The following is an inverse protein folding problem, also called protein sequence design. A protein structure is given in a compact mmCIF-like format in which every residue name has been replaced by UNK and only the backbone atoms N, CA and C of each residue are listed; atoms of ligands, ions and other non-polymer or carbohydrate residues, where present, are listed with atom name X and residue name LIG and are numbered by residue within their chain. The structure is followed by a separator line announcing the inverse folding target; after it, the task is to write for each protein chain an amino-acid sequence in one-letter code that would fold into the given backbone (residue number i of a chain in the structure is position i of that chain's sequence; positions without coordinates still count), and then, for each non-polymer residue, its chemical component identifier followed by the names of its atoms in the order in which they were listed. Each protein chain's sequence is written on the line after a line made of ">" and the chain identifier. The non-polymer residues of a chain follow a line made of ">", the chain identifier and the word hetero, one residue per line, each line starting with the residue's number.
data_IF_950499956603
#
_entry.id   IF_950499956603
#
_cell.length_a   1.000
_cell.length_b   1.000
_cell.length_c   1.000
_cell.angle_alpha   90.00
_cell.angle_beta   90.00
_cell.angle_gamma   90.00
#
_symmetry.space_group_name_H-M   'P 1'
#
loop_
_entity.id
_entity.type
_entity.pdbx_description
1 polymer ?
#
# COMPACT_ATOMS: atom_id res chain seq x y z
N UNK A 1 25.29 8.50 -4.02
CA UNK A 1 25.08 9.88 -3.98
C UNK A 1 24.61 11.35 -4.80
N UNK A 2 26.06 11.61 -4.85
CA UNK A 2 26.09 12.97 -5.73
C UNK A 2 25.56 13.00 -7.08
N UNK A 3 25.30 11.34 -7.80
CA UNK A 3 24.63 11.64 -9.26
C UNK A 3 22.55 11.92 -8.84
N UNK A 4 22.24 11.55 -7.78
CA UNK A 4 21.17 11.43 -7.69
C UNK A 4 20.69 12.95 -7.11
N UNK A 5 21.70 13.68 -6.36
CA UNK A 5 21.22 15.05 -6.26
C UNK A 5 21.63 15.95 -7.09
N UNK A 6 22.65 15.38 -8.22
CA UNK A 6 22.49 16.74 -9.45
C UNK A 6 21.39 15.69 -10.10
N UNK A 7 20.99 14.67 -10.21
CA UNK A 7 19.80 14.66 -10.97
C UNK A 7 18.49 15.17 -10.72
N UNK A 8 18.39 15.23 -9.10
CA UNK A 8 17.36 16.21 -9.01
C UNK A 8 17.75 18.18 -8.93
N UNK A 9 18.80 18.02 -8.76
CA UNK A 9 18.61 19.72 -9.16
C UNK A 9 18.37 20.09 -10.56
N UNK A 10 18.57 19.52 -11.99
CA UNK A 10 18.42 19.60 -12.75
C UNK A 10 17.08 19.21 -13.54
N UNK A 11 15.91 18.65 -12.74
CA UNK A 11 14.68 18.50 -12.40
C UNK A 11 13.96 19.35 -13.31
N UNK A 12 12.97 19.17 -14.49
CA UNK A 12 12.51 20.39 -14.77
C UNK A 12 10.94 20.06 -14.02
N UNK A 13 10.48 21.04 -13.12
CA UNK A 13 9.21 20.83 -12.56
C UNK A 13 7.97 20.67 -13.95
N UNK A 14 7.39 19.75 -13.40
CA UNK A 14 6.19 19.65 -14.51
C UNK A 14 6.36 18.46 -15.43
N UNK A 15 7.50 17.99 -15.55
CA UNK A 15 7.67 16.94 -16.64
C UNK A 15 8.18 15.53 -15.74
N UNK A 16 8.61 14.41 -16.32
CA UNK A 16 8.96 12.76 -16.27
C UNK A 16 9.91 13.23 -15.58
N UNK A 17 10.58 12.59 -14.81
CA UNK A 17 12.09 12.39 -14.20
C UNK A 17 12.90 11.19 -15.47
N UNK A 18 13.96 12.01 -15.43
CA UNK A 18 15.24 11.55 -16.46
C UNK A 18 15.08 9.92 -16.25
N UNK A 19 15.38 9.03 -17.28
CA UNK A 19 15.73 7.65 -17.33
C UNK A 19 16.42 6.91 -16.32
N UNK A 20 17.58 7.20 -15.57
CA UNK A 20 17.93 6.98 -14.62
C UNK A 20 17.08 6.67 -13.45
N UNK A 21 16.04 7.73 -13.10
CA UNK A 21 15.46 7.48 -12.01
C UNK A 21 14.62 6.04 -11.89
N UNK A 22 14.55 5.83 -13.38
CA UNK A 22 13.49 4.10 -13.42
C UNK A 22 14.14 3.31 -14.06
N UNK A 23 15.83 3.41 -14.29
CA UNK A 23 16.75 2.22 -14.49
C UNK A 23 17.95 2.18 -13.95
N UNK A 24 18.18 3.08 -13.05
CA UNK A 24 19.36 2.80 -12.41
C UNK A 24 19.70 2.40 -11.08
N UNK A 25 20.44 0.88 -10.91
CA UNK A 25 20.48 0.03 -9.86
C UNK A 25 21.01 1.45 -8.22
N UNK A 26 21.40 2.11 -8.45
CA UNK A 26 21.92 2.64 -7.43
C UNK A 26 21.13 4.00 -7.09
N UNK A 27 20.32 4.53 -7.80
CA UNK A 27 19.03 4.88 -7.53
C UNK A 27 18.07 4.03 -7.12
N UNK A 28 17.66 3.18 -7.57
CA UNK A 28 16.55 2.29 -6.81
C UNK A 28 17.33 1.68 -5.28
N UNK A 29 18.56 1.55 -4.93
CA UNK A 29 18.94 1.68 -3.33
C UNK A 29 18.68 2.90 -2.58
N UNK A 30 19.13 3.98 -3.44
CA UNK A 30 18.69 5.14 -2.70
C UNK A 30 17.22 5.28 -2.65
N UNK A 31 16.50 4.92 -3.07
CA UNK A 31 15.08 4.73 -3.21
C UNK A 31 14.35 3.91 -1.92
N UNK A 32 15.39 2.78 -1.78
CA UNK A 32 14.86 1.97 -0.93
C UNK A 32 15.45 2.33 0.31
N UNK A 33 16.58 3.12 0.69
CA UNK A 33 17.39 3.38 1.72
C UNK A 33 16.48 4.77 1.98
N UNK A 34 16.38 5.87 1.46
CA UNK A 34 15.61 7.23 1.68
C UNK A 34 14.05 6.81 1.81
N UNK A 35 13.30 6.17 1.08
CA UNK A 35 11.84 6.06 1.21
C UNK A 35 11.64 4.77 2.24
N UNK A 36 11.88 2.88 1.50
CA UNK A 36 11.06 2.47 1.96
C UNK A 36 11.18 2.09 3.00
N UNK A 37 13.00 2.02 3.80
CA UNK A 37 13.25 2.15 4.80
C UNK A 37 12.85 2.85 5.94
N UNK A 38 12.45 3.87 5.65
CA UNK A 38 12.05 5.31 6.55
C UNK A 38 10.65 5.38 6.73
N UNK A 39 9.63 5.44 5.43
CA UNK A 39 8.78 5.35 5.77
C UNK A 39 7.15 3.97 6.38
N UNK A 40 6.19 4.59 6.62
CA UNK A 40 5.82 3.63 7.26
C UNK A 40 4.60 3.14 6.13
N UNK A 41 4.73 1.34 5.77
CA UNK A 41 4.80 0.78 4.67
C UNK A 41 3.47 0.10 5.62
N UNK A 42 2.39 0.13 4.51
CA UNK A 42 1.33 -0.85 4.49
C UNK A 42 1.71 -2.11 4.04
N UNK A 43 1.77 -3.23 5.08
CA UNK A 43 1.80 -4.48 5.23
C UNK A 43 0.63 -5.61 4.58
N UNK A 44 -0.40 -5.71 5.62
CA UNK A 44 -1.43 -6.53 5.25
C UNK A 44 -2.61 -5.82 5.74
N UNK A 45 -4.08 -6.45 5.53
CA UNK A 45 -5.04 -6.25 6.15
C UNK A 45 -5.04 -6.99 7.67
N UNK A 46 -5.11 -6.62 8.93
CA UNK A 46 -5.23 -7.29 9.75
C UNK A 46 -6.01 -8.56 10.33
N UNK A 47 -7.05 -8.69 9.39
CA UNK A 47 -7.98 -9.71 9.43
C UNK A 47 -6.92 -11.64 8.79
N UNK A 48 -6.22 -10.86 8.37
CA UNK A 48 -5.18 -12.37 7.53
C UNK A 48 -4.27 -12.76 8.94
N UNK A 49 -4.56 -12.03 10.06
CA UNK A 49 -3.96 -12.73 11.50
C UNK A 49 -4.98 -12.87 12.58
N UNK A 50 -6.23 -13.84 12.33
CA UNK A 50 -7.43 -14.47 13.08
C UNK A 50 -7.10 -14.62 14.38
N UNK A 51 -6.03 -15.45 15.12
CA UNK A 51 -5.84 -15.95 16.14
C UNK A 51 -4.27 -15.87 16.14
N UNK A 52 -3.89 -16.48 17.72
CA UNK A 52 -2.59 -16.40 18.76
C UNK A 52 -1.69 -17.41 17.41
N UNK A 53 -0.79 -16.96 16.85
CA UNK A 53 0.50 -17.62 15.89
C UNK A 53 0.29 -17.38 14.61
N UNK A 54 -0.84 -17.15 14.07
CA UNK A 54 -0.88 -16.66 12.74
C UNK A 54 0.11 -15.46 11.97
N UNK A 55 0.94 -15.97 10.87
CA UNK A 55 1.62 -14.67 10.81
C UNK A 55 1.78 -14.59 9.47
N UNK A 56 2.55 -13.59 8.70
CA UNK A 56 2.53 -12.79 7.14
C UNK A 56 3.75 -12.73 7.19
N UNK A 57 4.89 -13.31 6.54
CA UNK A 57 6.15 -12.63 5.99
C UNK A 57 5.97 -11.83 5.28
N UNK A 58 6.91 -10.59 5.28
CA UNK A 58 6.68 -9.33 3.74
C UNK A 58 8.27 -9.31 4.04
N UNK A 59 8.61 -8.74 2.35
CA UNK A 59 10.46 -8.75 2.15
C UNK A 59 10.03 -7.52 1.52
N UNK A 60 11.13 -6.16 2.13
CA UNK A 60 10.98 -5.49 1.55
C UNK A 60 12.42 -5.18 1.40
N UNK A 61 12.99 -4.95 0.12
CA UNK A 61 14.64 -4.57 -0.24
C UNK A 61 15.16 -5.77 0.29
N UNK A 62 16.35 -5.73 1.02
CA UNK A 62 17.18 -6.46 1.70
C UNK A 62 16.33 -7.15 2.99
N UNK A 63 15.54 -6.55 3.56
CA UNK A 63 14.44 -7.30 5.02
C UNK A 63 13.63 -7.84 4.54
N UNK A 64 13.57 -8.75 5.57
CA UNK A 64 12.69 -10.02 5.90
C UNK A 64 12.36 -9.81 7.10
N UNK A 65 10.47 -9.68 6.57
CA UNK A 65 10.15 -9.07 8.18
C UNK A 65 8.94 -10.58 8.49
N UNK A 66 8.72 -10.60 9.67
CA UNK A 66 7.76 -11.67 9.93
C UNK A 66 6.29 -10.60 11.36
N UNK A 67 5.39 -10.66 10.46
CA UNK A 67 4.15 -9.78 11.05
C UNK A 67 3.17 -11.07 11.75
N UNK A 68 2.75 -10.98 13.29
CA UNK A 68 2.26 -11.99 13.99
C UNK A 68 1.47 -11.94 14.84
N UNK A 69 0.50 -12.30 15.15
CA UNK A 69 -0.44 -11.94 16.39
C UNK A 69 -0.18 -13.16 17.42
N UNK A 70 0.22 -12.18 18.36
CA UNK A 70 0.89 -12.68 19.75
C UNK A 70 -0.45 -13.33 20.53
N UNK A 71 0.03 -14.03 21.38
CA UNK A 71 -1.18 -14.74 22.77
C UNK A 71 -2.19 -13.44 23.41
N UNK A 72 -1.57 -12.45 23.04
CA UNK A 72 -2.13 -11.81 23.94
C UNK A 72 -2.95 -10.90 23.04
N UNK A 73 -3.61 -11.60 22.35
CA UNK A 73 -4.30 -10.79 20.52
C UNK A 73 -3.26 -9.45 20.25
N UNK A 74 -2.37 -9.18 20.08
CA UNK A 74 -1.22 -8.05 20.01
C UNK A 74 -0.89 -8.01 18.36
N UNK A 75 -0.75 -7.45 17.43
CA UNK A 75 0.54 -7.82 16.18
C UNK A 75 1.34 -6.93 16.05
N UNK A 76 2.18 -7.75 16.21
CA UNK A 76 4.06 -7.59 16.21
C UNK A 76 4.76 -8.13 15.04
N UNK A 77 5.72 -7.43 14.72
CA UNK A 77 6.57 -7.54 13.57
C UNK A 77 7.71 -7.43 14.04
N UNK A 78 8.83 -8.51 13.47
CA UNK A 78 10.01 -8.28 14.13
C UNK A 78 10.77 -9.10 12.51
N UNK A 79 12.10 -8.98 12.75
CA UNK A 79 13.19 -9.02 11.87
C UNK A 79 13.17 -10.62 11.25
N UNK A 80 12.86 -11.00 10.51
CA UNK A 80 12.91 -12.78 10.12
C UNK A 80 14.14 -13.23 9.69
N UNK A 81 14.95 -13.09 10.91
CA UNK A 81 16.31 -13.30 11.27
C UNK A 81 16.88 -13.67 12.84
N UNK A 82 17.37 -14.97 12.80
CA UNK A 82 17.58 -15.89 14.30
C UNK A 82 18.58 -15.09 14.87
N UNK A 83 18.81 -14.91 15.87
CA UNK A 83 19.32 -14.20 16.49
C UNK A 83 20.51 -14.64 17.33
N UNK A 84 21.00 -16.09 16.94
CA UNK A 84 21.84 -16.90 17.01
C UNK A 84 23.01 -16.84 15.54
N UNK A 85 22.43 -16.74 14.39
CA UNK A 85 23.65 -17.14 13.00
C UNK A 85 22.92 -16.27 11.74
N UNK A 86 21.69 -15.67 11.93
CA UNK A 86 21.12 -15.03 11.13
C UNK A 86 20.28 -16.01 10.27
N UNK A 87 19.58 -17.04 10.60
CA UNK A 87 18.47 -18.29 9.77
C UNK A 87 17.86 -17.64 9.70
N UNK A 88 16.55 -17.54 8.32
CA UNK A 88 15.63 -17.32 8.03
C UNK A 88 14.40 -18.18 9.15
N UNK A 89 13.59 -17.73 9.88
CA UNK A 89 12.95 -18.44 10.90
C UNK A 89 11.51 -18.92 10.26
N UNK A 90 10.85 -17.81 9.97
CA UNK A 90 9.69 -18.16 8.92
C UNK A 90 9.97 -17.99 7.26
N UNK A 91 10.07 -19.88 6.91
CA UNK A 91 9.96 -19.22 5.18
C UNK A 91 8.78 -19.30 4.75
N UNK A 92 7.71 -19.83 4.77
CA UNK A 92 6.40 -19.76 4.20
C UNK A 92 6.11 -18.14 4.71
N UNK A 93 4.85 -17.84 3.24
CA UNK A 93 4.85 -16.28 2.93
C UNK A 93 3.66 -16.22 4.34
N UNK A 94 2.85 -16.96 4.66
CA UNK A 94 2.00 -16.98 5.82
C UNK A 94 1.88 -18.80 6.24
N UNK A 95 1.47 -18.66 7.56
CA UNK A 95 1.23 -20.01 8.33
C UNK A 95 0.91 -19.70 9.79
N UNK A 96 0.18 -20.48 10.77
CA UNK A 96 0.71 -20.44 11.88
C UNK A 96 1.10 -21.43 13.09
N UNK A 97 1.99 -20.62 13.75
CA UNK A 97 2.90 -21.43 14.41
C UNK A 97 3.20 -20.91 16.28
N UNK A 98 2.74 -21.92 16.97
CA UNK A 98 2.47 -21.44 18.28
C UNK A 98 3.83 -21.17 18.60
N UNK A 99 4.89 -20.93 18.23
CA UNK A 99 6.18 -20.61 18.80
C UNK A 99 6.75 -20.26 17.38
N UNK A 100 7.66 -18.86 17.12
CA UNK A 100 8.67 -18.86 16.08
C UNK A 100 9.83 -19.93 16.51
N UNK A 101 9.99 -20.90 15.97
CA UNK A 101 11.38 -21.97 15.96
C UNK A 101 12.21 -22.00 14.84
N UNK A 102 13.42 -21.13 15.30
CA UNK A 102 14.41 -21.25 13.72
C UNK A 102 14.54 -22.80 13.56
N UNK A 103 14.80 -22.95 12.00
CA UNK A 103 15.01 -24.27 11.67
C UNK A 103 16.47 -24.98 11.98
N UNK A 104 17.61 -24.11 11.79
CA UNK A 104 18.80 -24.46 12.13
C UNK A 104 19.33 -24.80 13.50
N UNK A 105 18.96 -24.40 14.55
CA UNK A 105 19.39 -24.76 15.43
C UNK A 105 18.48 -25.11 16.58
N UNK A 106 17.21 -24.59 16.27
CA UNK A 106 15.88 -24.93 16.97
C UNK A 106 15.58 -23.94 18.32
N UNK A 107 16.23 -22.67 18.29
CA UNK A 107 16.29 -21.63 18.89
C UNK A 107 15.17 -21.03 18.69
N UNK A 108 14.10 -21.51 20.26
CA UNK A 108 12.84 -21.05 20.41
C UNK A 108 12.31 -19.62 20.50
N UNK A 109 11.54 -18.70 19.90
CA UNK A 109 11.07 -17.41 20.57
C UNK A 109 9.47 -17.73 20.56
N UNK A 110 9.25 -16.89 21.69
CA UNK A 110 7.68 -16.58 21.74
C UNK A 110 7.08 -15.57 20.90
N UNK A 111 5.61 -15.63 21.10
CA UNK A 111 4.97 -14.93 19.70
C UNK A 111 5.21 -13.18 20.51
N UNK A 112 5.67 -12.92 21.02
CA UNK A 112 6.53 -11.43 21.50
C UNK A 112 7.45 -10.91 21.26
N UNK A 113 8.33 -12.10 20.93
CA UNK A 113 9.84 -12.03 20.27
C UNK A 113 10.93 -12.01 21.13
N UNK A 114 10.16 -12.72 22.64
CA UNK A 114 11.43 -12.95 23.64
C UNK A 114 12.30 -14.43 23.55
N UNK A 115 13.82 -14.42 23.63
CA UNK A 115 13.88 -15.92 23.59
C UNK A 115 13.60 -16.95 24.71
N UNK A 116 12.53 -17.79 24.08
CA UNK A 116 12.10 -19.28 25.49
C UNK A 116 13.17 -20.48 25.34
N UNK A 117 14.00 -20.43 24.40
CA UNK A 117 14.75 -21.26 24.87
C UNK A 117 15.67 -21.74 23.20
N UNK A 118 16.92 -22.11 24.15
CA UNK A 118 18.52 -21.69 23.01
C UNK A 118 18.69 -23.43 23.86
N UNK A 119 19.25 -24.63 23.26
CA UNK A 119 20.14 -25.54 23.56
C UNK A 119 21.21 -25.25 24.02
N UNK A 120 22.29 -25.95 25.02
CA UNK A 120 23.59 -25.95 24.85
C UNK A 120 24.14 -25.01 25.07
N UNK A 121 23.90 -24.00 25.83
CA UNK A 121 24.20 -22.48 25.63
C UNK A 121 25.32 -22.73 26.98
N UNK A 122 26.17 -21.63 27.22
CA UNK A 122 27.26 -21.80 28.57
C UNK A 122 26.58 -21.24 29.54
N UNK A 123 26.91 -20.84 31.08
CA UNK A 123 26.65 -20.53 32.09
C UNK A 123 26.31 -18.59 32.12
N UNK A 124 27.12 -18.36 31.14
CA UNK A 124 26.99 -16.68 31.03
C UNK A 124 25.97 -16.32 29.81
N UNK A 125 25.27 -17.38 29.47
CA UNK A 125 24.20 -17.08 28.55
C UNK A 125 22.95 -16.30 28.94
N UNK A 126 22.73 -14.61 28.68
CA UNK A 126 20.92 -14.47 28.75
C UNK A 126 20.66 -14.40 28.20
N UNK A 127 19.56 -15.28 28.07
CA UNK A 127 18.00 -15.20 27.18
C UNK A 127 18.01 -14.09 26.73
N UNK A 128 17.51 -13.20 27.46
CA UNK A 128 16.59 -11.96 27.90
C UNK A 128 17.33 -10.92 26.79
N UNK A 129 18.09 -11.49 26.61
CA UNK A 129 19.70 -10.25 25.45
C UNK A 129 19.32 -11.04 24.20
N UNK A 130 18.72 -11.95 23.69
CA UNK A 130 18.41 -12.69 21.99
C UNK A 130 17.19 -12.59 22.05
N UNK A 131 16.13 -11.89 22.39
CA UNK A 131 14.93 -11.62 21.69
C UNK A 131 15.45 -10.88 19.70
N UNK A 132 14.18 -11.46 19.32
CA UNK A 132 14.45 -11.36 18.07
C UNK A 132 13.94 -9.53 17.94
N UNK A 133 14.78 -8.96 16.97
CA UNK A 133 14.54 -7.68 17.00
C UNK A 133 13.46 -7.39 16.31
N UNK A 134 13.02 -6.42 17.11
CA UNK A 134 11.73 -5.57 16.77
C UNK A 134 11.55 -4.80 15.50
N UNK A 135 10.58 -4.40 14.26
CA UNK A 135 10.28 -3.68 13.86
C UNK A 135 9.31 -2.56 14.40
N UNK A 136 8.79 -1.70 14.27
CA UNK A 136 7.47 -0.87 14.35
C UNK A 136 6.56 -1.42 13.56
N UNK A 137 5.56 -1.16 14.43
CA UNK A 137 4.08 -2.19 13.71
C UNK A 137 3.04 -1.02 14.17
N UNK A 138 2.01 -1.08 13.78
CA UNK A 138 0.92 0.06 13.73
C UNK A 138 -0.20 -0.96 13.26
N UNK A 139 -1.60 -0.35 14.10
CA UNK A 139 -2.50 -1.33 13.79
C UNK A 139 -3.70 0.19 13.19
N UNK A 140 -4.33 0.08 12.10
CA UNK A 140 -5.09 1.62 11.99
C UNK A 140 -6.41 0.95 11.38
N UNK A 141 -7.53 0.42 12.13
CA UNK A 141 -8.81 0.58 11.93
C UNK A 141 -8.67 -0.94 10.86
N UNK A 142 -8.07 -1.70 11.34
CA UNK A 142 -7.88 -3.03 10.50
C UNK A 142 -6.73 -3.14 9.26
N UNK A 143 -6.13 -1.90 9.37
CA UNK A 143 -4.88 -2.00 8.57
C UNK A 143 -3.34 -1.97 8.80
N UNK A 144 -2.51 -2.61 8.68
CA UNK A 144 -1.34 -3.37 9.66
C UNK A 144 -0.19 -2.36 8.93
N UNK A 145 0.41 -1.26 9.22
CA UNK A 145 1.46 -1.03 8.91
C UNK A 145 3.00 -1.37 9.43
N UNK A 146 4.30 -1.11 9.14
CA UNK A 146 5.12 -1.63 9.76
C UNK A 146 6.52 -0.62 9.23
N UNK A 147 7.61 -0.37 10.22
CA UNK A 147 8.43 0.72 9.55
C UNK A 147 9.48 -0.01 9.78
N UNK A 148 10.57 0.36 9.13
CA UNK A 148 11.68 -0.40 9.46
C UNK A 148 13.22 0.56 9.21
N UNK A 149 12.73 1.64 10.18
CA UNK A 149 13.71 3.07 10.41
C UNK A 149 13.88 2.54 12.08
N UNK A 150 15.07 2.41 12.57
CA UNK A 150 15.65 2.25 13.79
C UNK A 150 14.25 3.82 14.79
N UNK A 151 14.05 5.00 14.18
CA UNK A 151 13.56 5.94 14.95
C UNK A 151 12.13 5.93 13.76
N UNK A 152 11.24 5.40 14.56
CA UNK A 152 10.28 5.80 13.18
C UNK A 152 9.60 7.02 13.35
N UNK A 153 9.03 7.65 11.97
CA UNK A 153 8.15 8.80 11.93
C UNK A 153 7.01 8.75 12.82
N UNK A 154 6.69 10.09 12.74
CA UNK A 154 4.93 10.05 13.39
C UNK A 154 3.84 9.63 12.26
N UNK A 155 3.29 8.40 13.58
CA UNK A 155 2.34 8.01 12.63
C UNK A 155 1.02 8.61 13.33
N UNK A 156 0.56 8.69 14.45
CA UNK A 156 -0.12 9.47 14.80
C UNK A 156 -0.82 10.34 14.30
N UNK A 157 -0.61 11.36 13.60
CA UNK A 157 -1.02 12.51 12.87
C UNK A 157 -2.12 11.55 11.11
N UNK A 158 -1.09 10.57 10.79
CA UNK A 158 -1.61 9.70 9.95
C UNK A 158 -3.02 9.06 10.64
N UNK A 159 -2.58 8.40 11.30
CA UNK A 159 -4.17 7.52 12.30
C UNK A 159 -4.87 8.60 12.62
N UNK A 160 -5.09 9.71 13.40
CA UNK A 160 -6.02 10.63 13.63
C UNK A 160 -6.71 10.90 12.87
N UNK A 161 -6.29 11.52 11.63
CA UNK A 161 -6.66 12.27 10.55
C UNK A 161 -7.30 10.82 9.58
N UNK A 162 -6.82 9.69 9.55
CA UNK A 162 -7.54 8.75 8.68
C UNK A 162 -9.09 7.81 9.08
N UNK A 163 -8.61 7.57 10.57
CA UNK A 163 -9.23 6.69 11.32
C UNK A 163 -10.53 7.01 11.12
N UNK A 164 -11.64 8.23 10.99
CA UNK A 164 -12.39 8.54 11.08
C UNK A 164 -13.32 8.32 9.62
N UNK A 165 -12.47 8.08 8.54
CA UNK A 165 -12.65 7.71 7.30
C UNK A 165 -12.73 6.59 6.86
N UNK A 166 -11.50 5.67 7.90
CA UNK A 166 -11.33 4.18 7.79
C UNK A 166 -12.63 3.55 8.36
N UNK A 167 -13.18 3.64 9.93
CA UNK A 167 -13.84 3.05 10.76
C UNK A 167 -15.47 2.53 10.17
N UNK A 168 -15.66 3.41 9.34
CA UNK A 168 -16.68 2.73 8.95
C UNK A 168 -17.13 1.98 7.66
N UNK A 169 -16.28 1.73 7.50
CA UNK A 169 -15.45 -0.04 6.64
C UNK A 169 -15.40 -0.96 7.37
N UNK A 170 -15.38 -0.87 8.59
CA UNK A 170 -15.71 -2.43 9.59
C UNK A 170 -14.48 -3.12 9.22
N UNK A 171 -13.26 -3.34 8.53
CA UNK A 171 -12.13 -3.89 8.51
C UNK A 171 -11.78 -4.72 9.38
N UNK A 172 -11.76 -4.36 10.95
CA UNK A 172 -12.18 -5.69 11.83
C UNK A 172 -12.54 -6.82 11.73
N UNK A 173 -14.03 -6.65 11.36
CA UNK A 173 -14.61 -7.81 10.62
C UNK A 173 -14.60 -8.57 9.58
N UNK A 174 -13.92 -8.25 8.84
CA UNK A 174 -13.46 -8.76 7.60
C UNK A 174 -12.80 -9.92 7.16
N UNK A 175 -12.84 -10.41 6.16
CA UNK A 175 -11.92 -11.84 5.36
C UNK A 175 -11.71 -11.56 3.91
N UNK A 176 -10.60 -11.92 3.95
CA UNK A 176 -9.48 -11.81 2.55
C UNK A 176 -10.86 -13.38 1.67
N UNK A 177 -11.49 -12.69 0.68
CA UNK A 177 -12.44 -13.55 -0.13
C UNK A 177 -11.68 -14.07 -1.26
N UNK A 178 -10.31 -13.17 -2.20
CA UNK A 178 -9.53 -12.67 -3.02
C UNK A 178 -8.69 -12.33 -3.07
N UNK A 179 -7.59 -12.95 -3.31
CA UNK A 179 -5.78 -12.52 -3.46
C UNK A 179 -5.35 -12.42 -4.70
N UNK A 180 -4.41 -11.53 -5.80
CA UNK A 180 -3.84 -11.59 -6.49
C UNK A 180 -2.57 -11.00 -6.34
N UNK A 181 -1.31 -11.07 -6.72
CA UNK A 181 -0.26 -11.10 -6.67
C UNK A 181 0.57 -10.92 -8.01
N UNK A 182 0.67 -9.62 -8.73
CA UNK A 182 1.34 -9.56 -10.19
C UNK A 182 2.77 -9.18 -10.07
N UNK A 183 3.65 -9.60 -10.82
CA UNK A 183 4.72 -8.80 -10.96
C UNK A 183 4.57 -7.68 -12.22
N UNK A 184 4.83 -6.51 -11.91
CA UNK A 184 4.87 -5.67 -13.53
C UNK A 184 6.58 -5.36 -14.00
N UNK A 185 7.11 -5.12 -14.93
CA UNK A 185 8.28 -5.79 -15.40
C UNK A 185 7.99 -4.03 -15.19
N UNK A 186 8.28 -3.09 -14.42
CA UNK A 186 8.52 -1.82 -14.53
C UNK A 186 9.14 -0.98 -13.10
N UNK A 187 9.47 0.14 -13.03
CA UNK A 187 10.14 0.53 -11.85
C UNK A 187 8.55 1.11 -10.92
N UNK A 188 8.62 0.50 -9.80
CA UNK A 188 7.76 1.35 -8.76
C UNK A 188 7.19 2.35 -9.07
N UNK A 189 7.78 3.39 -9.28
CA UNK A 189 7.78 5.05 -9.71
C UNK A 189 6.86 5.26 -10.77
N UNK A 190 6.74 4.25 -11.43
CA UNK A 190 6.05 4.07 -13.25
C UNK A 190 4.40 3.35 -12.64
N UNK A 191 4.75 2.47 -11.49
CA UNK A 191 3.72 1.59 -10.92
C UNK A 191 2.54 2.89 -10.31
N UNK A 192 3.36 4.13 -9.29
CA UNK A 192 2.84 4.77 -8.88
C UNK A 192 2.09 6.16 -9.57
N UNK A 193 3.15 6.07 -10.95
CA UNK A 193 2.73 7.44 -12.05
C UNK A 193 1.58 7.03 -12.24
N UNK A 194 0.79 5.83 -13.37
CA UNK A 194 -0.13 5.55 -13.59
C UNK A 194 -1.40 5.65 -12.46
N UNK A 195 -1.24 4.97 -11.56
CA UNK A 195 -2.21 4.75 -10.17
C UNK A 195 -2.77 6.53 -9.94
N UNK A 196 -1.92 7.46 -10.19
CA UNK A 196 -2.21 8.88 -9.64
C UNK A 196 -2.65 9.36 -11.15
N UNK A 197 -3.46 9.38 -11.62
CA UNK A 197 -4.03 9.69 -13.30
C UNK A 197 -5.25 8.33 -13.46
N UNK A 198 -5.75 8.68 -14.33
CA UNK A 198 -7.12 8.20 -14.63
C UNK A 198 -7.20 8.95 -16.67
N UNK A 199 -5.99 9.59 -16.94
CA UNK A 199 -6.16 9.65 -18.82
C UNK A 199 -6.00 8.86 -19.36
N UNK A 200 -5.39 7.70 -18.96
CA UNK A 200 -5.36 6.27 -19.89
C UNK A 200 -6.80 5.58 -19.67
N UNK A 201 -7.55 5.92 -18.99
CA UNK A 201 -8.44 4.71 -18.22
C UNK A 201 -9.46 4.66 -19.51
N UNK A 202 -9.55 5.34 -19.84
CA UNK A 202 -10.83 5.38 -20.86
C UNK A 202 -10.68 4.82 -22.61
N UNK A 203 -9.31 4.66 -22.72
CA UNK A 203 -8.32 3.89 -23.95
C UNK A 203 -7.90 2.65 -23.53
N UNK A 204 -8.04 2.12 -22.02
CA UNK A 204 -7.36 1.14 -21.65
C UNK A 204 -8.16 -0.05 -20.66
N UNK A 205 -9.20 0.91 -19.84
CA UNK A 205 -10.10 0.49 -19.44
C UNK A 205 -11.47 -0.23 -19.10
N UNK A 206 -11.98 -0.92 -20.24
CA UNK A 206 -13.52 -0.69 -20.76
C UNK A 206 -14.46 -1.37 -19.61
N UNK A 207 -13.86 -2.36 -18.76
CA UNK A 207 -14.44 -2.71 -17.27
C UNK A 207 -14.53 -1.68 -16.57
N UNK A 208 -13.58 -1.47 -16.08
CA UNK A 208 -13.69 0.02 -14.73
C UNK A 208 -14.14 1.05 -15.38
N UNK A 209 -14.28 1.59 -16.59
CA UNK A 209 -14.64 2.76 -16.99
C UNK A 209 -16.46 2.02 -17.24
N UNK A 210 -17.06 1.43 -16.71
CA UNK A 210 -18.35 0.79 -17.00
C UNK A 210 -19.18 2.08 -15.35
N UNK A 211 -18.43 2.04 -14.44
CA UNK A 211 -18.87 2.35 -13.12
C UNK A 211 -17.64 3.73 -12.28
N UNK A 212 -16.67 3.33 -12.98
CA UNK A 212 -15.54 4.77 -12.14
C UNK A 212 -15.65 5.72 -13.12
N UNK A 213 -15.61 7.19 -12.89
CA UNK A 213 -15.61 8.34 -13.40
C UNK A 213 -13.83 8.71 -13.92
N UNK A 214 -14.24 8.92 -15.26
CA UNK A 214 -13.01 8.80 -15.55
C UNK A 214 -12.76 10.55 -16.04
N UNK A 215 -13.33 11.31 -15.63
CA UNK A 215 -13.51 12.76 -15.77
C UNK A 215 -12.47 13.73 -15.18
N UNK A 216 -12.22 14.75 -15.91
CA UNK A 216 -10.83 15.99 -15.06
C UNK A 216 -11.02 16.02 -13.72
N UNK A 217 -12.42 16.47 -13.54
CA UNK A 217 -12.49 16.82 -12.22
C UNK A 217 -12.45 15.80 -10.85
N UNK A 218 -12.61 14.61 -11.64
CA UNK A 218 -12.00 13.27 -10.27
C UNK A 218 -10.67 13.23 -10.59
N UNK A 219 -10.12 12.96 -11.87
CA UNK A 219 -8.26 12.60 -12.28
C UNK A 219 -7.86 13.78 -11.83
N UNK A 220 -7.92 15.05 -11.84
CA UNK A 220 -7.56 16.61 -11.27
C UNK A 220 -7.45 16.73 -10.14
N UNK A 221 -8.10 16.16 -9.23
CA UNK A 221 -8.74 16.78 -7.99
C UNK A 221 -7.52 17.46 -7.22
N UNK A 222 -6.29 17.06 -7.53
CA UNK A 222 -5.45 17.63 -6.26
C UNK A 222 -4.95 19.05 -7.16
N UNK A 223 -5.19 19.53 -8.21
CA UNK A 223 -4.52 20.78 -8.65
C UNK A 223 -5.89 21.68 -9.09
N UNK A 224 -6.91 21.49 -9.03
CA UNK A 224 -8.48 22.07 -9.26
C UNK A 224 -9.21 22.19 -8.07
N UNK A 225 -10.42 22.72 -8.41
CA UNK A 225 -11.06 23.24 -7.59
C UNK A 225 -12.56 21.70 -7.73
N UNK A 226 -12.78 21.60 -6.61
CA UNK A 226 -13.51 19.96 -6.63
C UNK A 226 -14.97 20.61 -7.37
N UNK A 227 -15.23 19.90 -8.36
CA UNK A 227 -16.76 20.16 -9.51
C UNK A 227 -17.75 20.69 -8.25
N UNK A 228 -18.55 20.62 -8.41
CA UNK A 228 -19.93 21.01 -7.68
C UNK A 228 -21.00 19.71 -7.38
N UNK A 229 -20.88 18.74 -8.34
CA UNK A 229 -21.40 17.33 -8.17
C UNK A 229 -20.41 16.32 -7.04
N UNK A 230 -19.30 16.80 -6.94
CA UNK A 230 -18.53 16.18 -6.56
C UNK A 230 -18.87 16.72 -5.29
N UNK A 231 -18.49 17.99 -4.49
CA UNK A 231 -19.06 18.66 -3.31
C UNK A 231 -20.37 18.00 -2.60
N UNK A 232 -21.22 18.00 -4.22
CA UNK A 232 -22.40 17.39 -3.22
C UNK A 232 -22.43 16.18 -2.69
N UNK A 233 -21.48 15.31 -3.22
CA UNK A 233 -21.53 14.11 -2.94
C UNK A 233 -20.74 13.97 -1.93
N UNK A 234 -19.72 14.32 -1.35
CA UNK A 234 -19.04 14.70 -0.28
C UNK A 234 -19.97 14.78 1.17
N UNK A 235 -21.12 15.89 0.64
CA UNK A 235 -21.28 16.17 2.15
C UNK A 235 -22.78 15.39 2.05
N UNK A 236 -23.24 14.58 1.23
CA UNK A 236 -24.40 13.82 1.47
C UNK A 236 -24.11 12.78 2.04
N UNK A 237 -22.46 11.98 1.91
CA UNK A 237 -22.11 11.15 2.96
C UNK A 237 -21.82 11.76 3.91
N UNK A 238 -21.18 12.79 4.02
CA UNK A 238 -20.87 13.12 5.23
C UNK A 238 -21.96 13.37 6.28
N UNK A 239 -22.77 14.03 5.91
CA UNK A 239 -24.14 14.89 6.82
C UNK A 239 -24.66 12.80 6.98
N UNK A 240 -24.61 11.66 6.26
CA UNK A 240 -24.68 10.14 6.67
C UNK A 240 -24.17 9.88 7.69
N UNK A 241 -22.96 10.13 8.31
CA UNK A 241 -21.65 9.76 9.12
C UNK A 241 -20.55 9.03 8.32
N UNK A 242 -20.52 9.41 6.98
CA UNK A 242 -19.62 8.94 6.64
C UNK A 242 -18.12 9.57 5.99
N UNK A 243 -16.85 10.23 6.71
CA UNK A 243 -16.45 11.01 6.30
C UNK A 243 -15.70 11.66 4.88
N UNK A 244 -16.17 11.75 3.86
CA UNK A 244 -15.90 11.88 3.07
C UNK A 244 -15.28 12.84 1.85
N UNK A 245 -15.34 14.41 2.37
CA UNK A 245 -14.15 15.45 2.50
C UNK A 245 -12.95 15.04 1.84
N UNK A 246 -12.72 15.39 0.76
CA UNK A 246 -10.90 16.15 -0.05
C UNK A 246 -10.21 16.61 1.09
N UNK A 247 -8.91 15.34 1.35
CA UNK A 247 -7.76 15.48 2.21
C UNK A 247 -6.63 15.33 1.60
N UNK A 248 -5.73 16.21 1.27
CA UNK A 248 -4.16 16.26 0.89
C UNK A 248 -3.23 16.51 2.20
N UNK A 249 -2.79 15.56 2.50
CA UNK A 249 -1.58 15.75 3.53
C UNK A 249 -0.44 16.78 3.28
N UNK A 250 -0.20 17.85 3.63
CA UNK A 250 0.71 18.82 3.24
C UNK A 250 1.67 18.85 2.96
N UNK A 251 2.53 17.39 3.39
CA UNK A 251 3.80 16.84 2.42
C UNK A 251 3.52 15.93 1.67
N UNK A 252 2.18 15.85 1.07
CA UNK A 252 1.42 15.05 -0.19
C UNK A 252 1.69 13.77 0.24
N UNK A 253 1.87 13.05 1.41
CA UNK A 253 2.33 11.58 1.86
C UNK A 253 0.58 10.97 1.57
N UNK A 254 -0.07 11.38 1.89
CA UNK A 254 -1.13 10.29 1.67
C UNK A 254 -2.60 11.56 1.35
N UNK A 255 -3.63 10.76 0.95
CA UNK A 255 -5.10 11.25 0.54
C UNK A 255 -6.02 10.91 1.24
N UNK A 256 -7.44 11.13 0.99
CA UNK A 256 -8.53 10.71 1.72
C UNK A 256 -9.38 11.50 0.44
N UNK A 257 -10.33 10.85 0.02
CA UNK A 257 -11.67 11.36 -0.57
C UNK A 257 -12.46 9.98 -1.11
N UNK A 258 -13.71 10.80 -0.69
CA UNK A 258 -14.88 9.35 -1.12
C UNK A 258 -15.69 9.99 -2.52
N UNK A 259 -14.99 9.20 -3.34
CA UNK A 259 -15.45 9.80 -4.84
C UNK A 259 -16.22 9.37 -5.29
N UNK A 260 -17.74 9.75 -6.01
CA UNK A 260 -18.57 9.61 -6.65
C UNK A 260 -18.11 8.14 -7.89
N UNK A 261 -19.32 6.92 -7.97
CA UNK A 261 -19.17 6.18 -9.28
C UNK A 261 -19.94 7.19 -10.34
N UNK A 262 -19.61 6.21 -11.12
CA UNK A 262 -21.13 7.00 -12.26
C UNK A 262 -22.20 6.91 -12.14
N UNK A 263 -23.13 7.31 -12.33
CA UNK A 263 -24.73 7.62 -12.01
C UNK A 263 -25.19 5.79 -12.17
N UNK A 264 -26.09 5.55 -11.05
CA UNK A 264 -26.40 4.42 -10.98
C UNK A 264 -25.56 3.36 -10.29
N UNK A 265 -24.01 3.42 -10.59
CA UNK A 265 -23.42 2.82 -9.93
C UNK A 265 -23.08 2.87 -8.46
N UNK A 266 -23.10 1.17 -7.69
CA UNK A 266 -23.06 0.67 -6.58
C UNK A 266 -21.64 0.61 -6.34
N UNK A 267 -20.99 -0.11 -7.11
CA UNK A 267 -19.66 -1.11 -6.95
C UNK A 267 -18.68 -1.28 -8.36
N UNK A 268 -17.81 -1.77 -8.15
CA UNK A 268 -17.16 -2.45 -9.31
C UNK A 268 -17.28 -3.64 -9.25
N UNK A 269 -18.48 -3.81 -10.29
CA UNK A 269 -19.11 -4.89 -10.97
C UNK A 269 -19.37 -4.05 -12.42
N UNK A 270 -19.54 -5.28 -13.57
CA UNK A 270 -19.98 -5.39 -14.93
C UNK A 270 -21.72 -4.32 -15.11
N UNK A 271 -22.18 -4.81 -14.00
CA UNK A 271 -23.19 -4.20 -14.39
C UNK A 271 -23.70 -2.93 -13.39
N UNK A 272 -22.86 -2.09 -12.32
CA UNK A 272 -22.56 -1.58 -11.63
C UNK A 272 -23.05 -1.77 -10.19
N UNK A 273 -23.94 -2.68 -10.06
CA UNK A 273 -24.84 -3.43 -8.31
C UNK A 273 -23.30 -4.07 -7.99
N UNK A 274 -24.20 -3.99 -6.35
CA UNK A 274 -23.40 -4.00 -5.38
C UNK A 274 -22.99 -6.10 -5.63
N UNK A 275 -21.76 -6.57 -5.38
CA UNK A 275 -20.85 -7.54 -5.59
C UNK A 275 -21.51 -8.38 -4.22
N UNK A 276 -21.53 -8.05 -3.43
CA UNK A 276 -21.87 -8.81 -1.87
C UNK A 276 -22.78 -8.38 -1.35
N UNK A 277 -24.10 -9.60 -0.85
CA UNK A 277 -24.98 -8.92 -0.19
C UNK A 277 -24.68 -8.58 1.22
N UNK A 278 -24.20 -9.66 2.25
CA UNK A 278 -23.79 -8.76 3.62
C UNK A 278 -22.78 -8.28 2.96
N UNK A 279 -22.52 -6.65 3.41
CA UNK A 279 -21.91 -5.77 3.15
C UNK A 279 -21.05 -5.83 4.16
N UNK A 280 -19.95 -5.37 3.93
CA UNK A 280 -18.77 -4.77 4.81
C UNK A 280 -18.50 -3.30 4.96
N UNK A 281 -18.82 -3.13 6.61
CA UNK A 281 -18.96 -2.09 7.11
C UNK A 281 -20.56 -1.47 7.35
N UNK A 282 -20.70 -0.20 7.23
CA UNK A 282 -21.50 0.39 7.84
C UNK A 282 -22.34 1.41 7.42
N UNK A 283 -22.31 1.57 5.36
CA UNK A 283 -23.04 2.46 4.26
C UNK A 283 -23.90 2.33 4.92
N UNK A 284 -24.41 3.56 5.02
CA UNK A 284 -26.12 3.58 5.24
C UNK A 284 -26.68 3.76 3.57
N UNK A 285 -26.36 3.50 2.42
CA UNK A 285 -26.44 3.67 0.80
C UNK A 285 -25.67 3.08 0.52
N UNK A 286 -25.76 2.27 -0.78
CA UNK A 286 -25.30 1.58 -1.46
C UNK A 286 -24.12 2.42 -2.78
N UNK A 287 -24.85 3.42 -3.32
CA UNK A 287 -23.97 4.55 -4.18
C UNK A 287 -23.19 5.14 -3.18
N UNK A 288 -22.75 5.10 -2.09
CA UNK A 288 -22.01 5.70 -1.67
C UNK A 288 -20.57 6.18 -2.15
N UNK A 289 -20.33 5.78 -3.29
CA UNK A 289 -19.34 5.76 -3.88
C UNK A 289 -17.86 4.98 -3.46
N UNK A 290 -16.65 5.54 -3.13
CA UNK A 290 -15.03 4.68 -3.29
C UNK A 290 -14.49 5.47 -2.48
N UNK A 291 -14.22 5.45 -1.54
CA UNK A 291 -13.41 6.55 -0.32
C UNK A 291 -11.68 5.59 -1.10
N UNK A 292 -11.20 6.62 -1.66
CA UNK A 292 -9.97 6.42 -2.38
C UNK A 292 -8.73 7.00 -1.41
N UNK A 293 -7.98 6.22 -1.04
CA UNK A 293 -7.11 5.89 -0.35
C UNK A 293 -5.27 6.04 -0.89
N UNK A 294 -4.35 6.94 -0.67
CA UNK A 294 -3.66 6.17 -0.80
C UNK A 294 -2.20 6.98 0.19
N UNK A 295 -1.16 6.29 0.31
CA UNK A 295 -0.14 6.02 1.54
C UNK A 295 1.16 5.43 0.79
N UNK A 296 1.93 6.47 0.27
CA UNK A 296 3.03 6.51 -0.40
C UNK A 296 3.98 5.86 0.89
N UNK A 297 4.98 4.92 0.64
CA UNK A 297 5.32 4.57 -0.52
C UNK A 297 4.51 3.09 -1.34
N UNK A 298 3.64 2.91 -0.67
CA UNK A 298 3.26 1.64 -0.37
C UNK A 298 1.74 0.64 -1.03
N UNK A 299 0.81 2.19 -0.31
CA UNK A 299 -0.63 1.88 -0.74
C UNK A 299 -1.44 2.39 -1.51
N UNK A 300 -2.43 2.31 -2.29
CA UNK A 300 -3.85 2.39 -2.09
C UNK A 300 -4.93 1.67 -2.27
N UNK A 301 -5.94 2.14 -1.46
CA UNK A 301 -7.15 1.15 -1.72
C UNK A 301 -8.21 1.92 -1.97
N UNK A 302 -9.43 1.10 -2.48
CA UNK A 302 -10.70 1.53 -2.59
C UNK A 302 -11.62 1.02 -1.79
N UNK A 303 -12.66 1.83 -0.93
CA UNK A 303 -13.67 1.32 0.22
C UNK A 303 -15.02 1.73 -0.22
N UNK A 304 -15.46 0.92 -0.59
CA UNK A 304 -17.06 0.49 -1.06
C UNK A 304 -17.78 0.24 0.17
N UNK A 305 -19.27 0.54 0.38
CA UNK A 305 -20.52 0.23 0.34
C UNK A 305 -20.38 -1.04 1.23
N UNK A 306 -19.94 -2.07 -0.21
CA UNK A 306 -20.61 -3.67 0.38
C UNK A 306 -18.79 -4.14 0.31
N UNK A 307 -17.70 -4.04 0.09
CA UNK A 307 -16.59 -4.56 0.01
C UNK A 307 -15.20 -3.39 -0.33
N UNK A 308 -14.06 -4.20 0.64
CA UNK A 308 -12.80 -3.19 0.15
C UNK A 308 -12.08 -3.53 -0.70
N UNK A 309 -11.02 -2.98 -1.50
CA UNK A 309 -9.77 -3.96 -2.34
C UNK A 309 -9.09 -3.07 -1.67
N UNK A 310 -7.79 -3.96 -1.36
CA UNK A 310 -6.40 -2.58 -0.22
C UNK A 310 -5.71 -3.40 -1.35
N UNK A 311 -4.38 -2.45 -2.01
CA UNK A 311 -3.51 -2.69 -2.55
C UNK A 311 -2.37 -2.57 -1.87
N UNK A 312 -0.91 -3.09 -2.32
CA UNK A 312 0.60 -3.06 -1.91
C UNK A 312 0.99 -3.49 -3.03
N UNK A 313 2.03 -2.15 -2.80
CA UNK A 313 3.17 -2.14 -3.84
C UNK A 313 4.52 -2.01 -3.28
N UNK A 314 5.35 -3.31 -3.52
CA UNK A 314 6.49 -3.61 -3.09
C UNK A 314 7.48 -3.54 -4.52
N UNK A 315 8.51 -2.84 -4.34
CA UNK A 315 9.54 -2.66 -4.85
C UNK A 315 10.42 -3.54 -5.09
N UNK A 316 11.18 -4.41 -6.42
CA UNK A 316 11.66 -5.49 -6.41
C UNK A 316 13.06 -5.54 -6.70
N UNK A 317 13.13 -4.86 -8.01
CA UNK A 317 14.33 -4.48 -8.69
C UNK A 317 14.00 -3.29 -9.37
N UNK A 318 15.38 -2.24 -9.72
CA UNK A 318 15.39 -1.27 -10.67
C UNK A 318 13.86 -1.40 -11.61
N UNK A 319 13.54 -2.36 -12.39
CA UNK A 319 12.95 -2.29 -12.80
C UNK A 319 11.72 -3.74 -13.10
N UNK A 320 11.26 -4.13 -12.13
CA UNK A 320 10.16 -4.95 -11.34
C UNK A 320 10.14 -4.12 -9.94
N UNK A 321 8.22 -4.77 -10.17
CA UNK A 321 7.65 -4.32 -8.79
C UNK A 321 6.59 -5.49 -8.52
N UNK A 322 6.44 -5.79 -7.44
CA UNK A 322 5.24 -6.83 -6.92
C UNK A 322 3.93 -5.56 -6.63
N UNK A 323 2.83 -5.91 -7.08
CA UNK A 323 1.78 -5.46 -7.03
C UNK A 323 0.38 -6.84 -6.26
N UNK A 324 0.28 -6.35 -5.17
CA UNK A 324 -0.98 -7.25 -4.45
C UNK A 324 -2.24 -6.90 -4.46
N UNK A 325 -2.91 -7.07 -4.41
CA UNK A 325 -4.85 -6.92 -4.63
C UNK A 325 -5.37 -7.80 -3.49
N UNK A 326 -5.85 -7.28 -2.15
CA UNK A 326 -6.64 -8.36 -1.93
C UNK A 326 -8.45 -7.85 -1.61
N UNK A 327 -9.35 -8.43 -1.76
CA UNK A 327 -10.71 -8.19 -1.91
C UNK A 327 -11.33 -8.62 -0.58
N UNK A 328 -11.65 -7.78 0.47
CA UNK A 328 -12.07 -7.82 1.73
C UNK A 328 -13.38 -7.92 1.73
N UNK A 329 -14.36 -8.54 2.25
CA UNK A 329 -15.42 -9.11 2.40
C UNK A 329 -15.64 -8.63 4.02
N UNK A 330 -17.36 -9.31 4.42
CA UNK A 330 -17.71 -9.16 5.80
C UNK A 330 -17.25 -10.49 5.83
N UNK A 331 -16.32 -10.83 7.29
CA UNK A 331 -16.59 -11.82 7.94
C UNK A 331 -17.21 -13.49 7.86
N UNK A 332 -18.62 -12.69 7.85
CA UNK A 332 -19.57 -13.96 7.91
C UNK A 332 -20.27 -13.91 6.34
N UNK A 333 -19.93 -13.58 5.35
CA UNK A 333 -20.20 -13.49 3.78
C UNK A 333 -19.96 -14.85 3.55
N UNK A 334 -20.35 -15.66 2.95
CA UNK A 334 -20.63 -16.93 2.17
C UNK A 334 -20.55 -16.79 0.68
N UNK A 335 -19.48 -17.71 0.40
CA UNK A 335 -19.71 -17.79 -1.43
C UNK A 335 -20.12 -18.52 -2.06
N UNK A 336 -21.01 -18.12 -2.84
CA UNK A 336 -21.59 -18.59 -3.69
C UNK A 336 -23.56 -18.23 -3.05
N UNK A 337 -23.68 -17.68 -1.92
CA UNK A 337 -24.54 -17.54 -1.57
C UNK A 337 -24.41 -15.62 -1.24
N UNK A 338 -23.63 -15.13 -0.50
CA UNK A 338 -23.73 -13.74 -0.36
C UNK A 338 -22.51 -12.96 -1.42
N UNK A 339 -21.86 -13.76 -1.69
CA UNK A 339 -20.84 -13.40 -3.28
C UNK A 339 -20.03 -14.54 -3.94
N UNK A 340 -20.04 -13.94 -5.20
CA UNK A 340 -19.41 -15.13 -6.02
C UNK A 340 -18.04 -14.27 -6.60
N UNK A 341 -17.14 -15.04 -6.44
CA UNK A 341 -15.58 -14.39 -6.58
C UNK A 341 -15.02 -13.75 -7.88
N UNK A 342 -15.60 -14.66 -8.84
CA UNK A 342 -15.37 -13.54 -10.51
C UNK A 342 -16.18 -12.63 -10.17
N UNK A 343 -16.92 -12.54 -10.27
CA UNK A 343 -18.30 -11.45 -9.98
C UNK A 343 -17.59 -10.24 -9.53
N UNK A 344 -16.95 -10.81 -8.35
CA UNK A 344 -16.35 -10.03 -6.87
C UNK A 344 -15.40 -8.81 -7.69
N UNK A 345 -14.63 -9.70 -8.34
CA UNK A 345 -12.83 -9.33 -8.76
C UNK A 345 -12.74 -9.37 -10.35
N UNK A 346 -13.71 -9.09 -11.00
CA UNK A 346 -13.11 -9.54 -12.97
C UNK A 346 -12.72 -8.06 -12.85
N UNK A 347 -13.68 -6.86 -12.68
CA UNK A 347 -13.45 -5.37 -13.02
C UNK A 347 -11.82 -5.03 -13.06
N UNK A 348 -11.46 -5.45 -11.57
CA UNK A 348 -10.27 -5.00 -11.26
C UNK A 348 -9.07 -5.94 -11.32
N UNK A 349 -9.45 -7.56 -11.42
CA UNK A 349 -8.33 -8.29 -12.42
C UNK A 349 -7.81 -7.76 -13.83
N UNK A 350 -9.18 -7.55 -14.14
CA UNK A 350 -9.06 -7.00 -15.81
C UNK A 350 -8.29 -5.92 -15.64
N UNK A 351 -8.12 -4.74 -15.13
CA UNK A 351 -7.47 -3.43 -14.99
C UNK A 351 -6.24 -3.64 -14.21
N UNK A 352 -6.09 -4.45 -13.46
CA UNK A 352 -4.58 -5.05 -12.99
C UNK A 352 -3.85 -5.55 -14.00
N UNK A 353 -4.52 -6.30 -14.75
CA UNK A 353 -3.42 -6.67 -16.13
C UNK A 353 -3.26 -6.00 -17.07
N UNK A 354 -4.41 -5.24 -17.38
CA UNK A 354 -3.92 -3.79 -18.50
C UNK A 354 -3.18 -2.68 -17.62
N UNK A 355 -3.00 -2.01 -16.72
CA UNK A 355 -2.14 -1.13 -16.11
C UNK A 355 -0.87 -2.12 -15.88
N UNK A 356 -0.78 -3.40 -15.82
CA UNK A 356 0.95 -4.08 -16.18
C UNK A 356 1.25 -3.92 -17.31
N UNK A 357 0.18 -3.75 -18.62
CA UNK A 357 0.87 -3.85 -19.64
C UNK A 357 1.04 -2.75 -20.05
N UNK A 358 0.60 -1.67 -19.65
CA UNK A 358 0.72 0.11 -20.30
C UNK A 358 2.10 0.68 -19.29
N UNK A 359 2.16 -0.05 -17.88
CA UNK A 359 3.44 0.18 -17.12
C UNK A 359 4.83 -0.38 -17.75
N UNK A 360 4.41 -1.67 -18.41
CA UNK A 360 5.67 -2.59 -18.75
C UNK A 360 5.84 -1.44 -20.35
N UNK A 361 5.13 -1.13 -21.04
CA UNK A 361 5.13 -0.95 -22.27
C UNK A 361 6.34 0.65 -22.19
N UNK A 362 5.61 1.19 -21.12
CA UNK A 362 6.07 2.62 -20.83
C UNK A 362 7.53 2.40 -20.07
N UNK A 363 7.83 1.38 -19.54
CA UNK A 363 9.00 0.97 -19.30
C UNK A 363 10.19 0.40 -20.07
N UNK A 364 9.83 -0.17 -21.01
CA UNK A 364 10.96 -0.54 -22.61
C UNK A 364 10.83 1.22 -23.27
N UNK A 365 9.93 1.92 -23.24
CA UNK A 365 10.46 2.92 -23.84
C UNK A 365 11.12 4.07 -23.11
N UNK A 366 11.50 3.62 -21.70
CA UNK A 366 12.11 4.39 -21.09
C UNK A 366 13.57 4.09 -20.92
N UNK A 367 13.68 2.71 -20.92
CA UNK A 367 15.07 2.09 -21.15
C UNK A 367 15.68 2.45 -22.62
N UNK A 368 14.69 3.24 -23.54
CA UNK A 368 15.53 3.21 -24.76
C UNK A 368 16.31 4.70 -24.55
N UNK A 369 17.73 4.50 -25.48
CA UNK A 369 18.81 5.86 -24.87
C UNK A 369 17.92 6.66 -26.02
N UNK A 370 16.89 6.81 -26.47
CA UNK A 370 16.11 7.82 -27.33
C UNK A 370 15.30 8.24 -26.23
N UNK A 371 14.79 8.17 -24.97
CA UNK A 371 13.83 8.63 -24.42
C UNK A 371 14.19 9.93 -23.65
N UNK A 372 12.75 10.92 -24.00
CA UNK A 372 12.99 12.44 -22.82
C UNK A 372 12.29 12.63 -22.44
N UNK A 373 12.38 12.59 -20.97
CA UNK A 373 11.27 13.08 -20.41
C UNK A 373 10.04 14.14 -21.19
N UNK A 374 8.92 14.14 -20.84
CA UNK A 374 7.77 15.15 -21.11
C UNK A 374 7.04 15.56 -20.33
N UNK A 375 5.95 16.30 -20.52
CA UNK A 375 5.44 17.09 -19.92
C UNK A 375 4.75 16.28 -19.05
N UNK A 376 3.87 16.27 -17.99
CA UNK A 376 2.66 16.16 -17.41
C UNK A 376 1.66 17.08 -17.83
N UNK A 377 0.12 16.39 -18.36
CA UNK A 377 -1.12 17.06 -18.40
C UNK A 377 -1.56 18.35 -16.99
N UNK A 378 -1.39 19.34 -16.35
CA UNK A 378 -2.11 19.98 -15.85
C UNK A 378 -3.35 19.97 -15.48
N UNK A 379 -4.48 19.46 -16.16
CA UNK A 379 -5.43 19.02 -15.91
C UNK A 379 -5.86 17.62 -15.80
N UNK A 380 -5.01 16.96 -16.16
CA UNK A 380 -5.33 14.96 -15.97
C UNK A 380 -4.55 14.52 -15.58
N UNK A 381 -3.21 15.07 -14.81
CA UNK A 381 -2.28 14.42 -14.44
C UNK A 381 -1.83 15.09 -13.45
N UNK A 382 -2.58 16.23 -12.06
CA UNK A 382 -2.07 16.82 -11.13
C UNK A 382 -1.91 15.67 -9.99
N UNK A 383 -2.41 14.68 -10.01
CA UNK A 383 -1.56 13.22 -8.92
C UNK A 383 -0.23 12.90 -9.28
N UNK A 384 -0.32 12.94 -10.49
CA UNK A 384 1.65 12.38 -11.38
C UNK A 384 2.29 13.74 -10.74
N UNK A 385 2.00 14.53 -10.90
CA UNK A 385 2.89 15.53 -10.28
C UNK A 385 2.92 16.06 -8.91
N UNK A 386 1.80 15.50 -7.94
CA UNK A 386 1.69 15.76 -6.99
C UNK A 386 2.65 14.38 -5.86
N UNK A 387 2.77 13.28 -6.75
CA UNK A 387 3.82 11.76 -6.63
C UNK A 387 4.89 12.31 -6.84
N UNK A 388 5.41 12.81 -7.84
CA UNK A 388 6.69 13.14 -8.45
C UNK A 388 7.33 14.35 -7.63
N UNK A 389 6.63 15.56 -6.86
CA UNK A 389 6.71 16.11 -5.92
C UNK A 389 6.72 15.92 -4.33
N UNK A 390 6.25 15.06 -4.43
CA UNK A 390 6.37 14.20 -2.67
C UNK A 390 7.61 13.42 -2.55
N UNK A 391 8.17 12.85 -3.94
CA UNK A 391 9.31 12.20 -4.09
C UNK A 391 10.54 12.81 -4.22
N UNK A 392 10.44 13.43 -4.94
CA UNK A 392 11.69 14.45 -4.97
C UNK A 392 12.26 15.24 -3.93
N UNK A 393 11.27 15.81 -3.13
CA UNK A 393 11.38 16.73 -2.33
C UNK A 393 11.80 15.63 -0.81
N UNK A 394 11.32 14.70 -0.44
CA UNK A 394 11.54 13.10 0.41
C UNK A 394 13.03 12.91 0.40
N UNK A 395 12.85 12.65 -0.86
CA UNK A 395 14.39 11.76 -1.49
C UNK A 395 15.77 13.00 -0.87
N UNK A 396 15.35 14.71 -1.50
CA UNK A 396 16.51 15.72 -1.41
C UNK A 396 16.54 15.66 -0.16
N UNK A 397 15.42 15.67 0.77
CA UNK A 397 15.50 16.08 2.61
C UNK A 397 16.60 15.24 3.09
N UNK A 398 16.53 13.61 2.45
CA UNK A 398 17.31 13.06 3.44
C UNK A 398 18.57 12.92 2.11
N UNK A 399 19.05 13.10 1.45
CA UNK A 399 20.52 12.97 1.64
C UNK A 399 21.13 14.27 1.97
N UNK A 400 20.12 15.23 2.50
CA UNK A 400 21.51 16.31 3.29
C UNK A 400 22.61 16.09 4.36
N UNK A 401 23.96 15.92 4.34
CA UNK A 401 24.84 15.45 4.95
C UNK A 401 24.14 15.75 6.76
N UNK A 402 23.10 16.68 7.04
CA UNK A 402 22.80 16.92 8.72
C UNK A 402 22.18 15.47 8.37
N UNK A 403 20.94 15.17 8.32
CA UNK A 403 20.46 14.30 8.18
C UNK A 403 21.06 12.85 7.84
N UNK A 404 22.27 12.61 6.98
CA UNK A 404 23.20 11.05 6.80
C UNK A 404 23.75 11.32 8.42
N UNK A 405 24.11 12.40 8.83
CA UNK A 405 25.00 12.49 9.96
C UNK A 405 24.27 12.00 11.70
N UNK A 406 22.61 12.22 11.42
CA UNK A 406 22.21 11.85 12.60
C UNK A 406 21.26 10.31 12.90
N UNK A 407 22.12 9.31 11.96
CA UNK A 407 21.63 8.28 11.87
C UNK A 407 23.24 7.63 12.13
#
# INVERSE_FOLDING_TARGET
>A
VNNVQNLLARRIPGYALERAFYTDPEIFQTDLETIHYREWLFAIPACELVKAGDYVTYNVGAYRVIIVRGADNQIRAFHNTCRHRGSIICKAAKGNAPKLVCPYHQWTYELDGSLLWARDMGPEFDPRQHGLKTVHCRELAGLVYICLADVAPDFDTFANIARPYLEPHDLANAKVAFESSIIENGNWKLVWENNRECYHCGGNHPALCRTFPDDPGVTGIEGGETPAYMQAHFDRCQSAGMPSQFYLHEDGQFRLARMPLKEGAESYTMDGKSAVRRWLGRSPFADAGSLLKFHYPTTWNHFLADHSIVFRVTPISPTETEVTTKWLVNKDAVEGVDYDVKRLTEVWVATNDEDRQVVEDNQQGINSPAYVPGPYSAIQESGVLQFVDWYCSTVSARLTPDYMAAE
#
